data_IF_902600986239
#
_entry.id   IF_902600986239
#
_cell.length_a   1.000
_cell.length_b   1.000
_cell.length_c   1.000
_cell.angle_alpha   90.00
_cell.angle_beta   90.00
_cell.angle_gamma   90.00
#
_symmetry.space_group_name_H-M   'P 1'
#
loop_
_entity.id
_entity.type
_entity.pdbx_description
1 polymer ?
#
# COMPACT_ATOMS: atom_id res chain seq x y z
N UNK A 1 50.33 -10.12 -92.20
CA UNK A 1 50.70 -10.36 -91.34
C UNK A 1 50.90 -9.48 -89.76
N UNK A 2 49.85 -9.55 -88.92
CA UNK A 2 49.26 -9.16 -88.00
C UNK A 2 49.95 -8.78 -86.48
N UNK A 3 49.97 -7.49 -86.02
CA UNK A 3 50.03 -8.39 -84.29
C UNK A 3 49.15 -7.26 -83.80
N UNK A 4 48.01 -7.24 -83.64
CA UNK A 4 47.40 -7.73 -82.20
C UNK A 4 48.03 -7.12 -80.82
N UNK A 5 47.54 -6.21 -80.29
CA UNK A 5 47.88 -5.38 -79.27
C UNK A 5 47.14 -5.71 -78.03
N UNK A 6 47.00 -6.49 -77.07
CA UNK A 6 46.56 -6.75 -76.04
C UNK A 6 45.85 -5.85 -75.21
N UNK A 7 44.50 -5.86 -74.97
CA UNK A 7 44.04 -4.84 -73.90
C UNK A 7 44.13 -5.02 -72.65
N UNK A 8 44.94 -4.48 -71.64
CA UNK A 8 45.12 -4.56 -69.99
C UNK A 8 43.58 -4.86 -69.84
N UNK A 9 43.20 -5.84 -68.57
CA UNK A 9 42.52 -6.40 -68.19
C UNK A 9 42.31 -5.68 -66.94
N UNK A 10 41.24 -5.27 -66.92
CA UNK A 10 40.35 -4.89 -65.54
C UNK A 10 40.52 -5.83 -64.24
N UNK A 11 40.93 -4.96 -63.66
CA UNK A 11 41.26 -5.36 -62.30
C UNK A 11 41.09 -4.49 -60.66
N UNK A 12 39.97 -3.55 -61.54
CA UNK A 12 39.56 -2.41 -60.49
C UNK A 12 38.23 -2.31 -59.63
N UNK A 13 37.49 -3.59 -60.33
CA UNK A 13 36.05 -3.80 -59.86
C UNK A 13 35.87 -4.17 -58.36
N UNK A 14 36.50 -5.26 -58.10
CA UNK A 14 35.91 -6.38 -56.41
C UNK A 14 36.74 -5.07 -55.07
N UNK A 15 37.59 -4.03 -55.39
CA UNK A 15 37.37 -2.92 -53.88
C UNK A 15 36.17 -2.27 -53.92
N UNK A 16 35.96 -1.90 -55.55
CA UNK A 16 34.82 -0.93 -54.85
C UNK A 16 33.14 -1.50 -54.41
N UNK A 17 33.23 -2.79 -55.10
CA UNK A 17 32.21 -3.66 -54.59
C UNK A 17 31.96 -4.15 -53.19
N UNK A 18 33.44 -4.09 -51.88
CA UNK A 18 33.43 -4.36 -51.17
C UNK A 18 33.47 -3.34 -50.21
N UNK A 19 33.22 -1.94 -50.78
CA UNK A 19 33.09 -0.51 -50.18
C UNK A 19 31.86 -0.59 -49.98
N UNK A 20 31.31 -0.76 -51.22
CA UNK A 20 29.30 -0.58 -51.23
C UNK A 20 28.50 -1.33 -50.26
N UNK A 21 29.45 -2.67 -50.46
CA UNK A 21 28.78 -3.88 -49.68
C UNK A 21 28.89 -3.22 -48.10
N UNK A 22 29.69 -3.12 -47.76
CA UNK A 22 29.95 -2.39 -46.18
C UNK A 22 29.08 -1.23 -45.93
N UNK A 23 28.66 -0.19 -47.07
CA UNK A 23 28.31 0.99 -47.09
C UNK A 23 26.39 0.57 -47.02
N UNK A 24 26.06 -0.52 -47.77
CA UNK A 24 24.77 -0.81 -47.64
C UNK A 24 24.50 -1.55 -46.23
N UNK A 25 25.37 -2.47 -45.94
CA UNK A 25 25.36 -3.17 -44.56
C UNK A 25 24.89 -2.00 -42.87
N UNK A 26 25.94 -1.08 -43.22
CA UNK A 26 25.77 0.52 -42.57
C UNK A 26 24.41 1.11 -42.46
N UNK A 27 24.11 1.59 -44.19
CA UNK A 27 22.69 1.81 -44.32
C UNK A 27 22.00 0.80 -43.14
N UNK A 28 21.65 -0.46 -43.24
CA UNK A 28 20.63 -1.30 -43.17
C UNK A 28 20.55 -0.94 -41.66
N UNK A 29 21.89 -0.69 -40.91
CA UNK A 29 22.39 -0.98 -39.43
C UNK A 29 21.25 0.43 -39.09
N UNK A 30 21.59 1.55 -39.98
CA UNK A 30 21.25 2.95 -39.56
C UNK A 30 19.13 2.90 -39.45
N UNK A 31 18.83 1.83 -40.38
CA UNK A 31 17.64 1.93 -40.63
C UNK A 31 16.57 1.03 -39.50
N UNK A 32 17.46 0.08 -39.05
CA UNK A 32 17.80 -0.66 -38.04
C UNK A 32 17.62 0.47 -36.67
N UNK A 33 18.06 1.02 -36.21
CA UNK A 33 18.09 1.92 -35.27
C UNK A 33 17.27 3.36 -35.73
N UNK A 34 16.87 3.43 -36.82
CA UNK A 34 15.87 4.22 -36.41
C UNK A 34 14.40 3.84 -36.49
N UNK A 35 14.33 2.49 -36.68
CA UNK A 35 13.45 1.68 -36.69
C UNK A 35 13.04 1.79 -35.00
N UNK A 36 13.58 1.43 -34.37
CA UNK A 36 14.48 0.83 -32.79
C UNK A 36 14.10 2.49 -32.34
N UNK A 37 14.28 3.49 -32.23
CA UNK A 37 14.07 4.84 -31.95
C UNK A 37 12.57 5.00 -32.26
N UNK A 38 11.59 4.99 -33.03
CA UNK A 38 10.60 4.93 -33.76
C UNK A 38 9.82 4.31 -32.01
N UNK A 39 10.34 2.93 -32.22
CA UNK A 39 9.52 2.00 -31.34
C UNK A 39 9.11 2.49 -30.01
N UNK A 40 10.61 2.73 -29.29
CA UNK A 40 10.94 3.41 -28.59
C UNK A 40 10.37 4.62 -28.04
N UNK A 41 9.86 5.79 -29.03
CA UNK A 41 8.89 6.76 -28.88
C UNK A 41 7.25 6.36 -28.65
N UNK A 42 7.28 5.25 -29.33
CA UNK A 42 5.76 4.70 -29.36
C UNK A 42 5.65 4.06 -28.02
N UNK A 43 6.69 3.55 -27.61
CA UNK A 43 6.44 2.54 -26.15
C UNK A 43 6.41 3.57 -24.86
N UNK A 44 7.20 4.71 -24.97
CA UNK A 44 6.94 5.59 -24.12
C UNK A 44 6.01 7.02 -24.00
N UNK A 45 5.38 6.71 -24.91
CA UNK A 45 4.05 7.71 -25.34
C UNK A 45 3.25 6.38 -24.87
N UNK A 46 3.16 5.07 -24.88
CA UNK A 46 1.68 4.14 -24.89
C UNK A 46 2.10 4.10 -23.03
N UNK A 47 3.31 4.07 -22.24
CA UNK A 47 3.63 4.30 -20.72
C UNK A 47 2.96 5.68 -20.15
N UNK A 48 3.27 6.72 -20.96
CA UNK A 48 2.50 8.27 -20.81
C UNK A 48 1.15 8.13 -20.26
N UNK A 49 0.52 6.85 -21.41
CA UNK A 49 -1.00 6.99 -21.49
C UNK A 49 -1.43 6.04 -20.46
N UNK A 50 -0.67 5.25 -20.21
CA UNK A 50 -1.14 3.87 -18.95
C UNK A 50 -0.90 4.93 -17.68
N UNK A 51 -0.11 5.56 -17.43
CA UNK A 51 -0.13 6.62 -16.35
C UNK A 51 -1.17 7.36 -16.21
N UNK A 52 -1.01 8.28 -17.17
CA UNK A 52 -2.33 9.13 -17.15
C UNK A 52 -3.92 7.98 -16.73
N UNK A 53 -4.02 7.21 -17.41
CA UNK A 53 -5.09 6.24 -16.68
C UNK A 53 -5.34 5.89 -15.40
N UNK A 54 -4.01 5.12 -14.84
CA UNK A 54 -4.38 4.81 -13.62
C UNK A 54 -4.19 5.75 -12.83
N UNK A 55 -3.99 6.74 -13.37
CA UNK A 55 -3.93 8.16 -12.56
C UNK A 55 -5.78 8.55 -11.97
N UNK A 56 -6.05 8.74 -13.25
CA UNK A 56 -7.75 9.01 -13.24
C UNK A 56 -8.38 7.58 -12.69
N UNK A 57 -8.11 6.78 -12.49
CA UNK A 57 -8.85 5.78 -12.39
C UNK A 57 -8.40 5.52 -10.48
N UNK A 58 -7.33 5.72 -9.94
CA UNK A 58 -7.25 6.12 -8.87
C UNK A 58 -8.25 6.89 -8.25
N UNK A 59 -8.19 8.22 -8.60
CA UNK A 59 -9.09 9.58 -8.38
C UNK A 59 -10.27 9.31 -8.12
N UNK A 60 -10.93 8.16 -9.19
CA UNK A 60 -12.26 7.90 -9.68
C UNK A 60 -12.83 6.91 -8.15
N UNK A 61 -11.61 5.68 -7.82
CA UNK A 61 -11.80 4.97 -7.06
C UNK A 61 -11.85 5.87 -5.61
N UNK A 62 -10.76 6.62 -5.39
CA UNK A 62 -11.24 7.68 -4.08
C UNK A 62 -12.31 8.60 -4.39
N UNK A 63 -12.64 8.76 -5.47
CA UNK A 63 -14.22 9.28 -5.39
C UNK A 63 -15.29 8.50 -4.94
N UNK A 64 -15.39 7.61 -5.62
CA UNK A 64 -16.57 6.79 -5.15
C UNK A 64 -16.20 5.96 -4.29
N UNK A 65 -15.56 5.61 -3.41
CA UNK A 65 -14.82 5.26 -1.87
C UNK A 65 -15.26 6.40 -0.96
N UNK A 66 -15.33 8.00 -1.40
CA UNK A 66 -15.68 8.76 -0.64
C UNK A 66 -17.18 9.19 -0.79
N UNK A 67 -18.06 9.08 -1.77
CA UNK A 67 -19.40 8.95 -1.60
C UNK A 67 -19.96 7.83 -1.54
N UNK A 68 -19.29 6.68 -1.23
CA UNK A 68 -20.23 5.68 -0.78
C UNK A 68 -20.05 5.45 0.60
N UNK A 69 -18.92 6.06 1.22
CA UNK A 69 -19.22 6.14 2.80
C UNK A 69 -19.53 7.36 3.18
N UNK A 70 -19.97 8.12 2.24
CA UNK A 70 -21.06 9.31 2.65
C UNK A 70 -22.64 8.79 2.32
N UNK A 71 -22.71 8.10 1.25
CA UNK A 71 -24.35 7.71 1.24
C UNK A 71 -24.16 6.58 2.76
N UNK A 72 -23.26 5.66 3.12
CA UNK A 72 -23.60 5.09 4.36
C UNK A 72 -23.48 5.60 5.45
N UNK A 73 -22.62 6.55 5.71
CA UNK A 73 -22.95 7.78 7.40
C UNK A 73 -24.16 8.14 7.40
N UNK A 74 -24.90 8.52 6.09
CA UNK A 74 -26.21 9.26 5.25
C UNK A 74 -27.17 8.01 6.08
N UNK A 75 -27.36 6.84 5.19
CA UNK A 75 -27.69 5.76 5.94
C UNK A 75 -27.92 5.30 7.39
N UNK A 76 -26.50 5.61 7.58
CA UNK A 76 -26.73 5.01 8.97
C UNK A 76 -27.20 6.32 10.19
N UNK A 77 -26.83 7.29 9.47
CA UNK A 77 -27.53 8.55 10.40
C UNK A 77 -29.46 8.74 10.59
N UNK A 78 -29.52 7.92 9.50
CA UNK A 78 -31.26 7.81 8.82
C UNK A 78 -31.75 6.31 9.93
N UNK A 79 -30.65 5.50 10.10
CA UNK A 79 -30.95 4.37 10.90
C UNK A 79 -30.93 4.27 12.23
N UNK A 80 -30.04 5.60 12.64
CA UNK A 80 -29.86 5.74 14.19
C UNK A 80 -31.07 6.98 14.94
N UNK A 81 -31.92 7.27 13.68
CA UNK A 81 -33.00 8.40 14.19
C UNK A 81 -34.27 7.77 13.60
N UNK A 82 -34.51 6.53 14.33
CA UNK A 82 -35.76 5.55 14.10
C UNK A 82 -36.56 5.11 15.95
N UNK A 83 -36.00 6.08 16.84
CA UNK A 83 -36.13 5.87 17.95
C UNK A 83 -36.03 7.55 18.47
N UNK A 84 -36.67 8.38 17.86
CA UNK A 84 -37.69 9.42 18.95
C UNK A 84 -38.95 8.33 19.43
N UNK A 85 -38.78 8.05 20.50
CA UNK A 85 -40.23 7.95 21.15
C UNK A 85 -40.86 9.05 21.35
N UNK A 86 -40.99 10.22 21.02
CA UNK A 86 -41.52 11.07 20.71
C UNK A 86 -43.09 10.54 21.77
N UNK A 87 -43.02 11.51 22.96
CA UNK A 87 -44.23 11.13 23.94
C UNK A 87 -45.73 11.15 23.05
N UNK A 88 -46.42 10.29 22.13
CA UNK A 88 -47.41 10.34 21.72
C UNK A 88 -48.26 11.28 22.86
N UNK A 89 -48.61 12.60 22.67
CA UNK A 89 -49.81 13.19 23.69
C UNK A 89 -51.18 13.07 22.70
N UNK A 90 -51.56 12.13 23.10
CA UNK A 90 -52.32 10.92 22.72
C UNK A 90 -53.88 11.66 23.36
N UNK A 91 -54.18 13.20 23.45
CA UNK A 91 -55.32 13.78 23.74
C UNK A 91 -56.18 13.70 22.68
N UNK A 92 -56.31 12.43 21.66
CA UNK A 92 -57.60 12.14 21.09
C UNK A 92 -57.79 10.72 20.59
N UNK A 93 -58.73 10.55 22.20
CA UNK A 93 -59.65 9.36 21.62
C UNK A 93 -60.65 9.26 22.78
N UNK A 94 -62.12 9.27 21.72
CA UNK A 94 -63.41 9.44 22.16
C UNK A 94 -63.78 7.74 22.62
N UNK A 95 -64.01 7.20 23.77
CA UNK A 95 -64.94 6.22 23.58
C UNK A 95 -65.63 6.39 24.71
N UNK A 96 -66.74 6.10 24.84
CA UNK A 96 -67.78 6.17 25.51
C UNK A 96 -68.20 4.81 25.75
N UNK A 97 -68.35 4.44 27.18
CA UNK A 97 -68.63 3.00 27.61
C UNK A 97 -67.45 2.87 28.94
N UNK A 98 -68.23 2.79 30.02
CA UNK A 98 -67.69 2.18 31.10
C UNK A 98 -67.05 2.57 32.39
N UNK A 99 -67.78 3.62 32.78
CA UNK A 99 -67.25 4.23 34.33
C UNK A 99 -67.67 2.77 35.24
N UNK A 100 -66.33 2.45 35.75
CA UNK A 100 -66.81 1.93 37.22
C UNK A 100 -65.48 2.00 37.82
N UNK A 101 -65.10 2.60 39.17
CA UNK A 101 -64.71 2.52 40.24
C UNK A 101 -65.58 2.40 41.24
N UNK A 102 -65.25 2.18 42.69
CA UNK A 102 -63.65 1.94 43.29
C UNK A 102 -63.54 0.83 44.12
N UNK A 103 -62.90 0.22 44.27
CA UNK A 103 -62.48 -1.01 45.53
C UNK A 103 -61.28 -1.87 45.81
N UNK A 104 -60.59 -1.15 46.74
CA UNK A 104 -59.89 -1.79 47.86
C UNK A 104 -58.54 -3.04 47.64
N UNK A 105 -57.91 -2.99 48.53
CA UNK A 105 -56.62 -3.42 48.80
C UNK A 105 -56.68 -4.88 48.80
N UNK A 106 -55.60 -5.99 48.69
CA UNK A 106 -54.81 -7.26 49.43
C UNK A 106 -54.43 -8.05 48.85
N UNK A 107 -53.32 -8.55 48.42
CA UNK A 107 -53.09 -10.04 48.04
C UNK A 107 -52.93 -10.47 47.09
N UNK A 108 -51.52 -10.75 45.90
CA UNK A 108 -50.74 -11.53 45.89
C UNK A 108 -51.17 -13.06 45.65
N UNK A 109 -51.01 -13.47 44.14
CA UNK A 109 -51.10 -14.62 43.27
C UNK A 109 -51.11 -14.19 41.91
N UNK A 110 -50.06 -14.55 41.57
CA UNK A 110 -49.53 -16.03 41.45
C UNK A 110 -49.24 -16.08 39.66
N UNK A 111 -48.47 -16.86 39.15
CA UNK A 111 -48.01 -17.46 37.91
C UNK A 111 -48.89 -17.28 36.53
N UNK A 112 -48.06 -16.42 35.70
CA UNK A 112 -48.56 -16.62 33.98
C UNK A 112 -48.04 -15.83 33.19
N UNK A 113 -46.81 -16.59 32.97
CA UNK A 113 -45.97 -15.31 31.55
C UNK A 113 -44.54 -16.61 31.18
N UNK A 114 -44.44 -17.42 31.11
CA UNK A 114 -42.88 -17.86 30.46
C UNK A 114 -42.76 -17.27 28.68
N UNK A 115 -42.17 -16.08 29.07
CA UNK A 115 -41.58 -15.66 27.56
C UNK A 115 -40.35 -16.69 27.25
N UNK A 116 -40.38 -17.21 26.76
CA UNK A 116 -39.32 -18.58 26.16
C UNK A 116 -38.70 -17.72 25.29
N UNK A 117 -37.44 -17.99 25.35
CA UNK A 117 -35.82 -18.24 24.47
C UNK A 117 -35.81 -16.83 23.33
N UNK A 118 -35.17 -15.69 23.15
CA UNK A 118 -33.63 -15.60 22.47
C UNK A 118 -32.66 -14.78 22.94
N UNK A 119 -31.78 -15.55 23.99
CA UNK A 119 -30.73 -14.89 23.89
C UNK A 119 -29.31 -15.96 23.60
N UNK A 120 -28.94 -15.63 22.19
CA UNK A 120 -27.74 -16.14 21.90
C UNK A 120 -27.18 -14.85 22.05
N UNK A 121 -26.90 -14.95 23.05
CA UNK A 121 -25.01 -14.54 23.27
C UNK A 121 -24.22 -14.94 23.84
N UNK A 122 -23.36 -15.70 23.04
CA UNK A 122 -22.37 -16.54 22.53
C UNK A 122 -21.03 -15.40 23.03
N UNK A 123 -21.06 -15.42 24.77
CA UNK A 123 -19.89 -15.12 25.18
C UNK A 123 -18.43 -16.41 25.37
N UNK A 124 -18.03 -15.97 24.44
CA UNK A 124 -16.24 -17.05 24.41
C UNK A 124 -15.08 -15.69 25.04
N UNK A 125 -15.36 -15.87 26.59
CA UNK A 125 -13.93 -15.07 26.79
C UNK A 125 -13.10 -16.38 27.57
N UNK A 126 -12.69 -17.18 27.01
CA UNK A 126 -11.33 -17.88 27.18
C UNK A 126 -10.12 -17.25 26.82
N UNK A 127 -9.38 -16.27 27.92
CA UNK A 127 -7.94 -15.99 28.01
C UNK A 127 -7.04 -17.42 28.94
N UNK A 128 -6.82 -18.59 28.41
CA UNK A 128 -6.55 -19.30 29.14
C UNK A 128 -4.89 -19.00 28.09
N UNK A 129 -3.87 -18.67 29.46
CA UNK A 129 -2.61 -18.62 29.76
C UNK A 129 -1.71 -20.13 29.70
N UNK A 130 -1.43 -21.26 28.97
CA UNK A 130 -0.64 -22.43 28.77
C UNK A 130 0.46 -22.32 28.66
N UNK A 131 1.11 -21.86 29.26
CA UNK A 131 2.66 -22.26 29.00
C UNK A 131 2.65 -23.79 29.81
N UNK A 132 3.42 -24.24 28.01
CA UNK A 132 4.34 -25.68 28.77
C UNK A 132 5.09 -26.22 27.34
N UNK A 133 6.02 -26.60 27.21
CA UNK A 133 6.96 -27.07 26.77
C UNK A 133 7.06 -28.31 25.88
N UNK A 134 7.51 -28.30 24.17
CA UNK A 134 6.95 -29.38 23.67
C UNK A 134 7.75 -29.40 22.53
N UNK A 135 9.34 -29.78 22.91
CA UNK A 135 10.32 -30.36 22.24
C UNK A 135 9.63 -31.36 21.28
N UNK A 136 9.40 -31.25 19.52
CA UNK A 136 9.47 -31.87 18.63
C UNK A 136 10.71 -31.64 17.53
N UNK A 137 11.46 -32.42 17.29
CA UNK A 137 12.11 -32.79 16.11
C UNK A 137 11.47 -33.68 14.98
N UNK A 138 11.16 -32.70 13.65
CA UNK A 138 10.86 -33.57 12.90
C UNK A 138 11.39 -32.79 11.45
N UNK A 139 12.67 -32.99 11.35
CA UNK A 139 13.29 -33.38 9.94
C UNK A 139 12.44 -33.35 9.15
N UNK A 140 12.30 -32.33 8.29
CA UNK A 140 12.42 -32.47 6.83
C UNK A 140 13.41 -32.30 6.13
N UNK A 141 14.28 -32.70 6.31
CA UNK A 141 15.74 -33.48 5.49
C UNK A 141 15.44 -34.46 4.54
N UNK A 142 14.87 -34.10 3.16
CA UNK A 142 15.51 -34.81 1.74
C UNK A 142 15.21 -34.16 0.25
N UNK A 143 16.30 -32.86 -0.32
CA UNK A 143 16.51 -33.20 -1.18
C UNK A 143 18.06 -32.44 -1.63
N UNK A 144 19.19 -33.14 -1.32
CA UNK A 144 20.45 -32.34 -1.69
C UNK A 144 20.42 -33.24 -2.80
N UNK A 145 19.79 -32.53 -4.34
CA UNK A 145 20.38 -32.72 -5.79
C UNK A 145 21.76 -31.58 -5.92
N UNK A 146 22.59 -32.19 -5.78
CA UNK A 146 24.11 -31.80 -6.00
C UNK A 146 23.92 -31.85 -7.52
N UNK A 147 23.78 -30.60 -8.53
CA UNK A 147 24.68 -30.38 -9.86
C UNK A 147 24.95 -28.89 -9.53
N UNK A 148 26.38 -29.07 -9.48
CA UNK A 148 27.37 -28.24 -9.71
C UNK A 148 27.35 -28.16 -11.03
N UNK A 149 27.16 -27.42 -12.11
CA UNK A 149 28.26 -26.73 -12.66
C UNK A 149 27.21 -25.26 -13.48
N UNK A 150 28.15 -24.27 -13.09
CA UNK A 150 28.08 -23.03 -13.71
C UNK A 150 26.72 -22.28 -13.77
N UNK A 151 26.97 -21.41 -13.13
CA UNK A 151 27.38 -19.73 -13.53
C UNK A 151 26.83 -18.64 -12.23
N UNK A 152 27.79 -18.88 -11.82
CA UNK A 152 27.97 -17.41 -10.61
C UNK A 152 27.85 -16.09 -11.10
N UNK A 153 26.20 -16.11 -10.88
CA UNK A 153 26.10 -14.31 -11.69
C UNK A 153 26.37 -14.11 -10.34
N UNK A 154 27.01 -12.74 -10.00
CA UNK A 154 27.37 -12.07 -9.00
C UNK A 154 26.34 -11.38 -8.41
N UNK A 155 25.99 -10.87 -7.59
CA UNK A 155 25.05 -9.89 -7.41
C UNK A 155 24.71 -8.92 -8.03
N UNK A 156 23.94 -8.70 -9.10
CA UNK A 156 23.50 -8.22 -10.04
C UNK A 156 23.18 -6.84 -9.23
N UNK A 157 23.85 -5.70 -9.29
CA UNK A 157 23.98 -4.18 -8.52
C UNK A 157 22.85 -4.13 -9.87
N UNK A 158 21.39 -4.12 -8.64
CA UNK A 158 20.66 -3.56 -9.13
C UNK A 158 20.86 -2.39 -9.05
N UNK A 159 21.54 -1.29 -10.06
CA UNK A 159 22.05 -0.17 -10.46
C UNK A 159 20.70 0.54 -10.51
N UNK A 160 19.76 1.60 -9.71
CA UNK A 160 19.05 1.91 -9.63
C UNK A 160 18.61 2.78 -11.05
N UNK A 161 18.97 2.04 -11.86
CA UNK A 161 18.81 2.87 -13.11
C UNK A 161 16.97 3.61 -12.96
N UNK A 162 17.16 4.91 -12.90
CA UNK A 162 16.62 6.36 -13.18
C UNK A 162 15.10 5.87 -12.84
N UNK A 163 14.63 5.48 -11.73
CA UNK A 163 13.60 5.62 -11.25
C UNK A 163 12.95 6.88 -10.30
N UNK A 164 12.99 7.93 -11.63
CA UNK A 164 12.29 9.18 -11.96
C UNK A 164 12.87 10.09 -10.95
N UNK A 165 13.95 10.69 -11.02
CA UNK A 165 14.69 12.29 -10.36
C UNK A 165 13.59 12.63 -9.83
N UNK A 166 12.37 13.24 -10.52
CA UNK A 166 11.22 13.98 -9.93
C UNK A 166 10.69 13.09 -8.51
N UNK A 167 10.54 11.71 -8.60
CA UNK A 167 10.24 11.03 -7.31
C UNK A 167 11.33 10.86 -6.54
N UNK A 168 12.40 11.19 -6.92
CA UNK A 168 13.59 11.37 -5.49
C UNK A 168 13.41 12.69 -5.13
N UNK A 169 13.38 13.76 -5.76
CA UNK A 169 13.50 14.87 -5.39
C UNK A 169 12.24 15.40 -4.59
N UNK A 170 10.69 14.97 -5.11
CA UNK A 170 9.17 15.01 -4.45
C UNK A 170 10.11 14.47 -3.08
N UNK A 171 10.49 13.59 -2.47
CA UNK A 171 10.76 12.34 -1.41
C UNK A 171 11.51 13.87 -0.56
N UNK A 172 12.70 14.14 -0.78
CA UNK A 172 13.85 14.83 -0.08
C UNK A 172 12.73 16.06 0.22
N UNK A 173 12.02 16.89 -0.09
CA UNK A 173 11.04 17.61 0.06
C UNK A 173 10.17 17.57 1.43
N UNK A 174 9.53 15.99 0.65
CA UNK A 174 8.61 15.57 2.46
C UNK A 174 9.53 15.19 3.05
N UNK A 175 10.77 14.38 3.18
CA UNK A 175 11.30 14.12 4.54
C UNK A 175 12.01 15.57 5.27
N UNK A 176 12.09 16.33 4.69
CA UNK A 176 13.26 17.93 5.10
C UNK A 176 11.52 18.55 6.13
N UNK A 177 10.49 18.50 5.77
CA UNK A 177 9.05 19.03 6.06
C UNK A 177 9.11 17.94 7.25
N UNK A 178 9.01 16.49 7.38
CA UNK A 178 8.49 15.27 8.31
C UNK A 178 10.02 15.99 9.41
N UNK A 179 11.01 16.31 9.05
CA UNK A 179 12.30 16.49 10.36
C UNK A 179 11.72 17.96 10.79
N UNK A 180 11.40 19.18 9.83
CA UNK A 180 10.86 20.31 10.36
C UNK A 180 9.81 19.93 11.84
N UNK A 181 8.45 19.13 11.03
CA UNK A 181 7.53 18.26 11.83
C UNK A 181 7.98 18.14 13.19
N UNK A 182 8.69 17.19 13.03
CA UNK A 182 9.55 16.73 14.17
C UNK A 182 9.97 17.53 15.32
N UNK A 183 10.74 18.46 15.28
CA UNK A 183 11.19 19.42 15.75
C UNK A 183 10.63 20.79 16.06
N UNK A 184 9.12 20.72 16.02
CA UNK A 184 8.11 21.42 16.48
C UNK A 184 6.84 20.60 17.70
N UNK A 185 6.03 21.66 17.44
CA UNK A 185 5.32 21.40 18.68
C UNK A 185 4.72 20.20 18.76
N UNK A 186 3.80 19.67 20.07
CA UNK A 186 2.72 18.13 19.52
C UNK A 186 1.88 18.59 18.48
N UNK A 187 1.19 19.13 18.21
CA UNK A 187 0.71 19.34 17.19
C UNK A 187 1.36 19.35 16.07
N UNK A 188 2.44 19.88 15.29
CA UNK A 188 3.64 19.56 14.33
C UNK A 188 3.95 18.57 14.12
N UNK A 189 4.61 17.62 15.57
CA UNK A 189 4.93 16.30 15.39
C UNK A 189 3.12 15.63 14.75
N UNK A 190 1.94 15.37 15.35
CA UNK A 190 0.90 15.05 14.67
C UNK A 190 1.02 15.23 13.37
N UNK A 191 0.86 16.17 12.80
CA UNK A 191 1.05 16.71 11.51
C UNK A 191 2.35 15.75 10.23
N UNK A 192 3.22 15.60 11.34
CA UNK A 192 4.26 14.89 10.84
C UNK A 192 3.95 13.51 10.86
N UNK A 193 3.81 13.00 11.45
CA UNK A 193 2.98 12.02 11.55
C UNK A 193 2.09 11.46 10.06
N UNK A 194 1.20 12.20 9.94
CA UNK A 194 0.01 12.05 9.31
C UNK A 194 0.66 12.23 7.40
N UNK A 195 1.40 13.19 7.74
CA UNK A 195 2.12 13.39 6.22
C UNK A 195 3.07 12.18 5.77
N UNK A 196 3.41 11.65 6.76
CA UNK A 196 4.55 10.51 6.42
C UNK A 196 3.68 9.19 6.05
N UNK A 197 2.66 8.94 6.95
CA UNK A 197 1.79 8.24 6.63
C UNK A 197 0.39 8.16 5.43
N UNK A 198 0.61 9.39 4.69
CA UNK A 198 -0.30 9.61 3.82
C UNK A 198 0.45 9.47 2.31
N UNK A 199 2.22 9.34 2.66
CA UNK A 199 2.76 9.02 1.14
C UNK A 199 3.44 7.55 1.80
N UNK A 200 3.02 6.90 3.05
CA UNK A 200 3.57 5.64 2.97
C UNK A 200 3.78 4.80 1.88
N UNK A 201 2.97 4.27 0.96
CA UNK A 201 2.39 3.69 -0.13
C UNK A 201 3.90 4.28 -1.23
N UNK A 202 3.64 5.25 -1.36
CA UNK A 202 4.71 5.69 -1.86
C UNK A 202 6.07 5.41 -1.74
N UNK A 203 6.47 5.47 -0.78
CA UNK A 203 8.06 5.24 -0.31
C UNK A 203 8.55 4.56 0.53
N UNK A 204 7.54 3.38 1.12
CA UNK A 204 7.82 2.10 1.66
C UNK A 204 8.78 1.25 1.07
N UNK A 205 9.63 2.00 0.10
CA UNK A 205 10.80 1.41 -0.19
C UNK A 205 12.13 1.66 0.18
N UNK A 206 11.76 2.55 0.69
CA UNK A 206 13.29 4.18 0.93
C UNK A 206 13.22 4.27 2.50
N UNK A 207 14.75 3.01 2.75
CA UNK A 207 15.67 3.82 4.42
C UNK A 207 15.10 5.08 4.90
N UNK A 208 15.45 5.66 4.17
CA UNK A 208 15.33 7.31 5.06
C UNK A 208 14.11 7.42 5.45
N UNK A 209 12.92 6.86 4.85
CA UNK A 209 11.56 7.53 4.94
C UNK A 209 11.02 6.91 6.03
N UNK A 210 11.20 5.04 6.21
CA UNK A 210 11.36 4.31 6.73
C UNK A 210 11.78 4.86 8.70
N UNK A 211 12.60 5.23 8.52
CA UNK A 211 12.84 5.42 10.13
C UNK A 211 12.93 6.90 10.52
N UNK A 212 12.23 7.36 9.78
CA UNK A 212 11.18 9.03 9.46
C UNK A 212 10.07 8.65 10.36
N UNK A 213 9.45 7.77 9.98
CA UNK A 213 8.01 7.19 9.99
C UNK A 213 8.03 6.21 11.45
N UNK A 214 8.99 5.47 11.93
CA UNK A 214 9.21 5.04 13.07
C UNK A 214 9.24 5.98 14.24
N UNK A 215 10.34 6.99 13.82
CA UNK A 215 10.75 8.17 14.58
C UNK A 215 9.41 8.77 15.19
N UNK A 216 8.31 9.09 13.51
CA UNK A 216 7.14 9.49 14.03
C UNK A 216 6.52 8.86 14.85
N UNK A 217 6.23 7.67 14.77
CA UNK A 217 5.54 6.40 15.64
C UNK A 217 6.13 6.94 17.29
N UNK A 218 7.43 7.20 17.30
CA UNK A 218 7.74 7.40 19.02
C UNK A 218 7.26 8.34 19.50
N UNK A 219 6.90 9.73 18.74
CA UNK A 219 6.80 11.05 19.15
C UNK A 219 4.93 10.87 19.49
N UNK A 220 4.67 10.15 19.07
CA UNK A 220 2.97 10.22 18.51
C UNK A 220 2.63 8.96 20.23
N UNK A 221 4.04 7.99 20.18
CA UNK A 221 3.75 7.58 21.82
C UNK A 221 3.97 8.55 22.53
N UNK A 222 5.12 9.29 22.38
CA UNK A 222 5.38 10.22 23.21
C UNK A 222 3.97 11.48 24.23
N UNK A 223 3.69 11.58 22.79
CA UNK A 223 2.35 12.43 23.03
C UNK A 223 1.03 11.93 23.56
N UNK A 224 0.84 10.72 23.32
CA UNK A 224 -0.79 9.93 23.65
C UNK A 224 -0.41 9.84 24.88
N UNK A 225 -1.46 10.21 25.77
CA UNK A 225 -1.65 9.73 27.10
C UNK A 225 -2.78 8.33 26.98
N UNK A 226 -2.97 7.47 26.79
CA UNK A 226 -3.91 6.10 26.53
C UNK A 226 -2.75 5.42 26.53
N UNK A 227 -2.90 4.41 27.39
CA UNK A 227 -2.29 2.75 27.46
C UNK A 227 -2.26 2.56 26.13
N UNK A 228 -3.53 2.14 25.30
CA UNK A 228 -3.74 0.96 24.76
C UNK A 228 -3.38 1.55 23.20
N UNK A 229 -3.96 3.13 22.26
CA UNK A 229 -3.15 3.52 21.52
C UNK A 229 -1.13 4.01 21.30
N UNK A 230 -0.93 4.24 22.92
CA UNK A 230 0.46 3.65 23.49
C UNK A 230 1.20 2.47 22.97
N UNK A 231 0.56 1.60 23.01
CA UNK A 231 1.19 0.26 22.62
C UNK A 231 1.01 -0.23 21.21
N UNK A 232 -0.46 0.58 20.48
CA UNK A 232 0.10 0.44 19.39
C UNK A 232 0.80 1.36 18.00
N UNK A 233 1.35 2.49 18.54
CA UNK A 233 1.74 3.56 18.01
C UNK A 233 3.30 2.28 18.22
N UNK A 234 3.81 1.97 19.65
CA UNK A 234 4.74 1.45 19.54
C UNK A 234 4.89 0.01 18.72
N UNK A 235 4.06 -0.78 18.76
CA UNK A 235 4.20 -1.70 18.06
C UNK A 235 4.45 -1.62 16.29
N UNK A 236 4.02 -0.63 15.67
CA UNK A 236 3.61 -0.09 14.40
C UNK A 236 4.63 0.31 14.33
N UNK A 237 5.91 1.38 14.90
CA UNK A 237 6.67 1.27 14.89
C UNK A 237 7.78 0.61 14.72
N UNK A 238 7.84 0.07 15.97
CA UNK A 238 8.86 -1.74 15.68
C UNK A 238 8.34 -2.43 14.24
N UNK A 239 7.24 -2.50 14.05
CA UNK A 239 7.04 -3.25 12.59
C UNK A 239 7.98 -2.55 11.65
N UNK A 240 7.62 -1.34 11.56
CA UNK A 240 8.59 -0.46 10.08
C UNK A 240 9.44 -0.53 10.41
N UNK A 241 10.57 -0.84 11.46
CA UNK A 241 12.19 -0.23 11.62
C UNK A 241 12.24 -2.50 11.37
N UNK A 242 11.93 -3.34 11.78
CA UNK A 242 12.04 -4.52 11.63
C UNK A 242 11.72 -4.89 9.97
N UNK A 243 11.10 -4.56 9.09
CA UNK A 243 10.97 -4.18 7.63
C UNK A 243 12.02 -3.94 7.22
N UNK A 244 12.59 -2.45 7.81
CA UNK A 244 13.62 -1.60 6.97
C UNK A 244 15.19 -2.26 7.82
N UNK A 245 15.03 -3.15 8.82
CA UNK A 245 16.32 -3.75 9.17
C UNK A 245 16.65 -5.09 8.54
N UNK A 246 15.54 -5.89 7.82
CA UNK A 246 15.71 -6.57 7.00
C UNK A 246 16.36 -6.54 5.93
N UNK A 247 16.61 -5.21 5.74
CA UNK A 247 17.18 -4.38 3.70
C UNK A 247 18.24 -3.14 4.35
N UNK A 248 18.28 -3.25 5.48
CA UNK A 248 19.75 -2.06 5.71
C UNK A 248 20.19 -2.01 7.14
N UNK A 249 20.70 -3.47 7.00
CA UNK A 249 21.45 -3.55 8.65
C UNK A 249 22.43 -2.68 8.86
N UNK A 250 23.00 -2.07 7.99
CA UNK A 250 24.09 -0.90 7.94
C UNK A 250 23.77 0.29 8.51
N UNK A 251 22.22 0.32 8.42
CA UNK A 251 21.86 1.88 8.75
C UNK A 251 21.89 2.37 10.26
N UNK A 252 22.64 2.98 10.39
CA UNK A 252 22.73 3.96 11.82
C UNK A 252 21.14 4.65 12.61
N UNK A 253 20.52 5.00 11.77
CA UNK A 253 19.53 5.70 12.11
C UNK A 253 18.57 4.72 11.97
N UNK A 254 18.52 3.28 11.60
CA UNK A 254 17.37 2.64 11.85
C UNK A 254 17.55 1.86 12.88
N UNK A 255 18.62 1.74 13.26
CA UNK A 255 18.84 1.18 14.55
C UNK A 255 19.05 2.17 16.18
N UNK A 256 19.18 3.15 15.80
CA UNK A 256 18.50 4.25 16.77
C UNK A 256 17.46 4.19 17.52
N UNK A 257 16.67 4.32 15.85
CA UNK A 257 15.05 4.29 16.20
C UNK A 257 14.55 3.07 16.32
#
# INVERSE_FOLDING_TARGET
>A
AVPEALLPVSAGDGAVSSLLLRQDEQLEVLERLDFVVRNVVELRREVEELRNSLQHLAVEIVGEVRTHLEETQRMTRRRKFTFSRERSDSTGSSSIYFTASPGNANTDESEGGYTTANAESDYDRESERESEEGEDDVSCDTVRTVRRDSLDLGPEDESPLLLDSSLEEGLGQLLEQADRLHSGDEQDKREGFQLLLNNKLAYAGQQEFLWRLARAHSDMWELTEDADERRSYATGGKEVLELALQKWDQSAECHQW
#
